data_IF_496115831995
#
_entry.id   IF_496115831995
#
_cell.length_a   1.000
_cell.length_b   1.000
_cell.length_c   1.000
_cell.angle_alpha   90.00
_cell.angle_beta   90.00
_cell.angle_gamma   90.00
#
_symmetry.space_group_name_H-M   'P 1'
#
loop_
_entity.id
_entity.type
_entity.pdbx_description
1 polymer ?
#
# COMPACT_ATOMS: atom_id res chain seq x y z
N UNK A 1 -61.77 -32.24 -36.95
CA UNK A 1 -61.12 -31.23 -36.00
C UNK A 1 -62.09 -30.77 -35.23
N UNK A 2 -61.47 -30.21 -33.99
CA UNK A 2 -61.20 -28.95 -33.97
C UNK A 2 -60.25 -28.05 -32.68
N UNK A 3 -59.86 -27.20 -34.07
CA UNK A 3 -59.11 -25.87 -33.52
C UNK A 3 -58.09 -25.74 -31.90
N UNK A 4 -56.97 -25.77 -32.67
CA UNK A 4 -55.78 -25.38 -31.48
C UNK A 4 -56.49 -23.58 -31.07
N UNK A 5 -55.85 -23.54 -29.58
CA UNK A 5 -56.07 -22.30 -29.12
C UNK A 5 -54.39 -21.47 -28.88
N UNK A 6 -53.66 -21.08 -29.22
CA UNK A 6 -52.48 -19.92 -29.17
C UNK A 6 -52.87 -19.69 -27.75
N UNK A 7 -52.05 -19.58 -26.60
CA UNK A 7 -52.33 -18.70 -25.70
C UNK A 7 -50.29 -18.11 -25.60
N UNK A 8 -50.40 -16.79 -25.75
CA UNK A 8 -48.89 -16.34 -25.62
C UNK A 8 -48.33 -15.87 -24.13
N UNK A 9 -47.34 -16.67 -24.20
CA UNK A 9 -46.80 -16.13 -22.68
C UNK A 9 -45.25 -15.37 -23.44
N UNK A 10 -45.52 -14.38 -24.27
CA UNK A 10 -44.02 -13.38 -24.28
C UNK A 10 -45.00 -11.94 -23.71
N UNK A 11 -43.76 -11.80 -22.48
CA UNK A 11 -43.65 -10.86 -22.21
C UNK A 11 -43.88 -10.87 -20.77
N UNK A 12 -42.47 -10.71 -19.42
CA UNK A 12 -42.09 -10.20 -18.63
C UNK A 12 -40.90 -11.07 -17.66
N UNK A 13 -40.26 -11.63 -18.47
CA UNK A 13 -38.71 -11.17 -17.91
C UNK A 13 -37.50 -10.63 -18.73
N UNK A 14 -37.46 -9.05 -18.42
CA UNK A 14 -36.52 -7.82 -19.03
C UNK A 14 -36.57 -7.18 -17.93
N UNK A 15 -35.68 -7.30 -17.01
CA UNK A 15 -35.39 -5.80 -16.26
C UNK A 15 -34.86 -5.97 -14.60
N UNK A 16 -34.27 -7.73 -14.45
CA UNK A 16 -33.60 -7.50 -13.17
C UNK A 16 -32.22 -8.07 -13.40
N UNK A 17 -32.35 -8.47 -14.52
CA UNK A 17 -30.58 -9.27 -14.54
C UNK A 17 -29.90 -8.09 -14.73
N UNK A 18 -30.13 -7.29 -15.66
CA UNK A 18 -28.90 -6.17 -15.87
C UNK A 18 -28.09 -5.48 -15.23
N UNK A 19 -28.90 -5.55 -13.59
CA UNK A 19 -28.13 -4.77 -12.41
C UNK A 19 -27.44 -5.78 -11.65
N UNK A 20 -27.53 -7.10 -11.41
CA UNK A 20 -27.13 -7.95 -10.94
C UNK A 20 -25.82 -8.46 -11.56
N UNK A 21 -25.33 -8.33 -12.72
CA UNK A 21 -24.39 -8.85 -13.41
C UNK A 21 -23.54 -7.22 -13.11
N UNK A 22 -24.06 -6.44 -13.23
CA UNK A 22 -22.95 -4.65 -13.06
C UNK A 22 -22.81 -4.64 -11.60
N UNK A 23 -22.80 -5.55 -10.78
CA UNK A 23 -22.50 -5.46 -9.34
C UNK A 23 -20.92 -6.36 -9.16
N UNK A 24 -21.19 -7.80 -10.16
CA UNK A 24 -19.97 -8.42 -9.97
C UNK A 24 -19.00 -8.36 -10.61
N UNK A 25 -18.97 -7.27 -11.35
CA UNK A 25 -17.54 -7.20 -12.51
C UNK A 25 -16.72 -5.82 -12.02
N UNK A 26 -17.30 -5.46 -10.83
CA UNK A 26 -15.99 -4.40 -10.31
C UNK A 26 -15.05 -4.52 -10.56
N UNK A 27 -14.04 -4.68 -12.01
CA UNK A 27 -12.86 -4.69 -12.24
C UNK A 27 -11.82 -4.34 -10.89
N UNK A 28 -11.13 -5.23 -10.54
CA UNK A 28 -10.00 -4.73 -9.21
C UNK A 28 -9.54 -3.93 -10.24
N UNK A 29 -9.08 -2.53 -9.58
CA UNK A 29 -8.00 -1.85 -9.94
C UNK A 29 -6.59 -1.97 -9.61
N UNK A 30 -5.43 -2.40 -10.70
CA UNK A 30 -4.05 -2.28 -10.26
C UNK A 30 -3.70 -1.19 -10.10
N UNK A 31 -3.32 -1.15 -9.38
CA UNK A 31 -2.48 0.07 -8.70
C UNK A 31 -1.23 -0.65 -8.27
N UNK A 32 0.16 0.49 -8.82
CA UNK A 32 1.51 0.24 -8.42
C UNK A 32 1.91 0.50 -7.25
N UNK A 33 2.25 0.88 -5.99
CA UNK A 33 3.08 0.88 -4.89
C UNK A 33 4.38 0.26 -5.10
N UNK A 34 5.08 1.33 -4.12
CA UNK A 34 6.41 1.60 -4.21
C UNK A 34 6.99 1.36 -2.57
N UNK A 35 6.86 0.20 -2.28
CA UNK A 35 7.69 0.19 -0.81
C UNK A 35 9.18 0.34 -0.35
N UNK A 36 9.37 0.96 0.54
CA UNK A 36 10.90 1.62 0.71
C UNK A 36 10.89 2.18 2.24
N UNK A 37 11.94 2.46 2.32
CA UNK A 37 12.56 2.23 3.60
C UNK A 37 14.07 1.70 3.95
N UNK A 38 14.50 2.51 5.11
CA UNK A 38 15.95 2.13 5.79
C UNK A 38 15.82 0.25 5.49
N UNK A 39 17.26 -0.15 5.65
CA UNK A 39 17.22 -1.61 5.82
C UNK A 39 17.00 -1.69 7.21
N UNK A 40 16.55 -3.01 7.25
CA UNK A 40 16.16 -3.52 8.50
C UNK A 40 14.53 -2.95 9.31
N UNK A 41 13.71 -2.12 8.35
CA UNK A 41 12.32 -1.41 8.94
C UNK A 41 11.50 -2.20 8.60
N UNK A 42 11.65 -3.50 8.17
CA UNK A 42 10.73 -4.83 7.88
C UNK A 42 10.22 -4.92 6.86
N UNK A 43 10.21 -4.17 5.86
CA UNK A 43 9.75 -3.73 4.68
C UNK A 43 9.12 -5.66 3.92
N UNK A 44 9.82 -6.26 3.71
CA UNK A 44 9.94 -7.47 3.15
C UNK A 44 9.05 -8.46 4.35
N UNK A 45 8.84 -7.99 5.53
CA UNK A 45 8.21 -8.65 6.88
C UNK A 45 6.74 -8.12 6.18
N UNK A 46 6.80 -6.69 6.46
CA UNK A 46 5.41 -6.38 5.95
C UNK A 46 4.82 -7.41 4.70
N UNK A 47 5.39 -7.10 3.26
CA UNK A 47 5.28 -7.20 2.22
C UNK A 47 4.40 -9.45 2.18
N UNK A 48 5.43 -10.47 2.62
CA UNK A 48 4.81 -11.41 3.07
C UNK A 48 4.31 -11.71 4.26
N UNK A 49 3.47 -10.59 5.28
CA UNK A 49 2.61 -10.74 6.32
C UNK A 49 1.46 -10.41 5.35
N UNK A 50 1.60 -9.63 4.33
CA UNK A 50 -0.05 -9.07 3.92
C UNK A 50 -0.06 -10.39 2.76
N UNK A 51 0.42 -10.73 2.05
CA UNK A 51 0.48 -11.85 1.10
C UNK A 51 0.01 -13.16 1.84
N UNK A 52 0.42 -13.53 2.34
CA UNK A 52 0.49 -15.26 3.16
C UNK A 52 0.33 -15.11 4.16
N UNK A 53 -0.40 -13.98 4.70
CA UNK A 53 -1.06 -13.80 5.89
C UNK A 53 -0.08 -14.46 7.54
N UNK A 54 0.98 -14.86 7.21
CA UNK A 54 2.10 -15.26 8.26
C UNK A 54 3.10 -14.50 8.19
N UNK A 55 4.41 -14.64 9.12
CA UNK A 55 5.61 -14.00 9.22
C UNK A 55 6.50 -15.39 8.79
N UNK A 56 7.29 -14.96 7.74
CA UNK A 56 8.65 -15.90 7.58
C UNK A 56 9.54 -15.13 7.82
N UNK A 57 10.66 -15.87 8.22
CA UNK A 57 12.36 -15.61 8.36
C UNK A 57 12.42 -14.29 7.27
N UNK A 58 13.13 -13.59 6.87
CA UNK A 58 13.40 -12.59 6.04
C UNK A 58 15.05 -12.41 6.42
N UNK A 59 15.30 -12.22 5.10
CA UNK A 59 17.01 -12.19 4.87
C UNK A 59 17.22 -10.12 4.23
N UNK A 60 17.87 -9.26 4.24
CA UNK A 60 18.11 -8.36 3.69
C UNK A 60 17.77 -8.29 2.09
N UNK A 61 16.93 -7.66 1.98
CA UNK A 61 16.67 -7.66 0.25
C UNK A 61 17.82 -7.46 -0.51
N UNK A 62 18.48 -8.29 -1.25
CA UNK A 62 19.57 -7.17 -2.19
C UNK A 62 18.97 -7.19 -3.63
N UNK A 63 18.44 -6.14 -4.03
CA UNK A 63 17.84 -5.69 -5.15
C UNK A 63 16.62 -5.27 -4.95
N UNK A 64 15.58 -5.65 -5.25
CA UNK A 64 14.05 -5.73 -5.24
C UNK A 64 13.54 -7.08 -5.17
N UNK A 65 12.34 -6.69 -4.32
CA UNK A 65 11.56 -8.21 -4.51
C UNK A 65 9.93 -7.38 -5.35
N UNK A 66 9.24 -7.92 -6.40
CA UNK A 66 8.17 -7.57 -6.79
C UNK A 66 6.52 -8.67 -6.44
N UNK A 67 5.79 -8.24 -5.37
CA UNK A 67 5.04 -9.22 -5.31
C UNK A 67 3.32 -8.62 -5.53
N UNK A 68 2.72 -9.25 -6.00
CA UNK A 68 1.29 -8.80 -5.88
C UNK A 68 0.37 -8.69 -4.42
N UNK A 69 -0.16 -8.28 -3.59
CA UNK A 69 -0.96 -7.80 -2.83
C UNK A 69 -2.48 -8.04 -3.37
N UNK A 70 -3.37 -8.51 -3.33
CA UNK A 70 -5.16 -8.22 -3.39
C UNK A 70 -5.39 -7.72 -1.65
N UNK A 71 -6.16 -6.69 -1.74
CA UNK A 71 -6.66 -6.06 -0.79
C UNK A 71 -7.74 -5.06 -1.50
N UNK A 72 -9.09 -5.66 -0.96
CA UNK A 72 -10.41 -5.40 -0.95
C UNK A 72 -10.41 -4.84 -2.51
N UNK A 73 -10.89 -3.98 -3.36
CA UNK A 73 -10.96 -4.17 -4.77
C UNK A 73 -10.42 -3.79 -5.60
N UNK A 74 -8.47 -3.68 -4.95
CA UNK A 74 -7.10 -3.02 -5.61
C UNK A 74 -6.60 -4.21 -5.46
N UNK A 75 -5.95 -4.48 -6.76
CA UNK A 75 -4.56 -5.21 -6.54
C UNK A 75 -3.21 -4.13 -6.72
N UNK A 76 -2.55 -4.45 -5.67
CA UNK A 76 -0.87 -3.63 -4.94
C UNK A 76 -0.13 -4.42 -5.75
N UNK A 77 0.45 -3.69 -6.91
CA UNK A 77 1.63 -4.34 -7.55
C UNK A 77 2.67 -4.18 -6.72
N UNK A 78 3.43 -4.27 -5.39
CA UNK A 78 4.21 -3.75 -4.59
C UNK A 78 5.34 -4.12 -4.66
N UNK A 79 6.97 -2.85 -4.76
CA UNK A 79 8.19 -3.07 -5.13
C UNK A 79 8.79 -3.21 -3.90
N UNK A 80 9.09 -4.30 -2.90
CA UNK A 80 10.37 -4.24 -2.11
C UNK A 80 11.55 -3.52 -2.41
N UNK A 81 11.90 -2.60 -2.29
CA UNK A 81 13.52 -2.43 -2.59
C UNK A 81 14.43 -2.45 -1.21
N UNK A 82 15.64 -3.24 -1.71
CA UNK A 82 16.54 -2.93 -0.53
C UNK A 82 16.53 -1.66 0.27
N UNK A 83 16.86 -1.68 1.32
CA UNK A 83 16.94 0.01 1.98
C UNK A 83 18.65 0.28 2.69
N UNK A 84 19.14 -0.18 1.87
CA UNK A 84 20.86 -0.39 2.03
C UNK A 84 21.74 0.63 1.16
N UNK A 85 22.39 1.67 2.21
CA UNK A 85 22.62 2.88 1.59
C UNK A 85 23.00 2.35 0.26
N UNK A 86 24.30 1.77 -0.04
CA UNK A 86 24.63 1.64 -1.66
C UNK A 86 23.74 1.50 -2.86
N UNK A 87 22.36 0.99 -2.38
CA UNK A 87 21.49 1.19 -3.15
C UNK A 87 20.27 1.77 -3.07
N UNK A 88 20.28 2.61 -2.28
CA UNK A 88 19.13 4.10 -2.38
C UNK A 88 18.80 4.34 -3.59
N UNK A 89 20.42 4.64 -4.25
CA UNK A 89 20.51 5.60 -5.19
C UNK A 89 19.51 4.97 -6.34
N UNK A 90 18.87 3.35 -6.49
CA UNK A 90 18.53 2.89 -7.37
C UNK A 90 17.16 2.76 -7.04
N UNK A 91 16.78 3.29 -6.49
CA UNK A 91 15.21 3.56 -5.99
C UNK A 91 14.48 4.37 -7.18
N UNK A 92 15.12 5.53 -7.42
CA UNK A 92 14.62 6.45 -8.73
C UNK A 92 14.24 5.13 -9.96
N UNK A 93 14.79 4.46 -10.40
CA UNK A 93 14.18 3.39 -11.23
C UNK A 93 13.04 2.92 -11.19
N UNK A 94 12.25 2.72 -9.92
CA UNK A 94 10.98 2.60 -9.86
C UNK A 94 10.34 3.49 -9.28
N UNK A 95 10.33 4.93 -9.43
CA UNK A 95 9.35 5.98 -9.40
C UNK A 95 8.45 5.80 -10.19
N UNK A 96 8.57 5.82 -11.61
CA UNK A 96 7.78 5.79 -12.80
C UNK A 96 6.65 5.23 -12.54
N UNK A 97 5.39 5.74 -12.86
CA UNK A 97 4.27 4.97 -12.71
C UNK A 97 3.51 4.76 -11.28
N UNK A 98 4.71 5.55 -10.37
CA UNK A 98 3.71 4.97 -8.93
C UNK A 98 2.83 5.64 -8.59
N UNK A 99 2.23 5.46 -8.24
CA UNK A 99 0.52 6.13 -7.75
C UNK A 99 0.52 6.12 -6.13
N UNK A 100 1.01 4.95 -5.07
CA UNK A 100 1.38 5.09 -3.91
C UNK A 100 2.78 4.99 -3.20
N UNK A 101 3.08 5.31 -2.30
CA UNK A 101 4.35 5.18 -1.84
C UNK A 101 4.07 4.66 -0.16
N UNK A 102 4.44 3.60 -0.06
CA UNK A 102 4.79 3.27 1.12
C UNK A 102 5.77 3.25 1.81
N UNK A 103 6.42 4.28 2.79
CA UNK A 103 7.79 4.25 3.51
C UNK A 103 7.57 3.73 4.86
N UNK A 104 8.20 2.64 5.04
CA UNK A 104 8.40 1.32 6.31
C UNK A 104 9.24 2.41 7.43
N UNK A 105 9.21 2.79 8.57
CA UNK A 105 10.53 3.51 9.63
C UNK A 105 10.36 2.54 10.91
N UNK A 106 11.37 2.01 10.89
CA UNK A 106 12.03 1.24 12.43
C UNK A 106 11.46 2.27 13.73
N UNK A 107 10.27 2.11 14.22
CA UNK A 107 10.31 3.23 15.40
C UNK A 107 11.27 2.72 16.59
N UNK A 108 12.17 2.01 16.61
CA UNK A 108 12.98 2.08 17.59
C UNK A 108 14.22 2.29 17.37
N UNK A 109 14.24 2.82 16.27
CA UNK A 109 15.88 2.73 15.21
C UNK A 109 15.81 4.67 15.61
N UNK A 110 16.20 4.95 17.04
CA UNK A 110 16.23 6.72 17.29
C UNK A 110 17.17 7.11 16.34
N UNK A 111 18.30 6.41 16.54
CA UNK A 111 19.70 6.88 15.76
C UNK A 111 20.01 7.26 14.29
N UNK A 112 18.65 6.96 13.67
CA UNK A 112 19.04 6.81 11.92
C UNK A 112 17.79 7.73 11.81
N UNK A 113 16.69 8.37 12.70
CA UNK A 113 15.31 8.96 11.98
C UNK A 113 15.68 10.22 10.87
N UNK A 114 16.82 10.67 11.19
CA UNK A 114 17.41 11.76 10.82
C UNK A 114 17.95 11.40 8.85
N UNK A 115 18.39 10.37 8.85
CA UNK A 115 18.66 9.30 7.76
C UNK A 115 17.06 9.34 6.88
N UNK A 116 15.99 8.78 7.66
CA UNK A 116 14.84 8.12 7.20
C UNK A 116 14.19 9.18 6.84
N UNK A 117 14.00 10.39 7.19
CA UNK A 117 13.47 12.24 7.40
C UNK A 117 14.54 12.24 5.94
N UNK A 118 15.72 12.63 5.37
CA UNK A 118 16.44 13.07 4.42
C UNK A 118 16.19 12.05 3.21
N UNK A 119 15.88 10.99 3.97
CA UNK A 119 15.55 9.87 2.20
C UNK A 119 13.94 10.14 1.94
N UNK A 120 13.51 10.06 2.76
CA UNK A 120 11.92 10.32 2.41
C UNK A 120 11.69 11.72 1.70
N UNK A 121 12.65 12.84 2.07
CA UNK A 121 11.81 13.90 1.80
C UNK A 121 12.50 14.63 0.21
N UNK A 122 14.10 13.56 0.11
CA UNK A 122 14.25 13.52 -0.94
C UNK A 122 13.72 12.81 -2.22
N UNK A 123 12.82 11.76 -1.97
CA UNK A 123 12.21 11.39 -2.83
C UNK A 123 11.16 11.91 -2.90
N UNK A 124 10.22 13.02 -2.27
CA UNK A 124 9.35 13.45 -2.41
C UNK A 124 9.42 14.61 -2.75
N UNK A 125 10.57 14.90 -3.39
CA UNK A 125 10.76 16.40 -4.23
C UNK A 125 10.97 15.48 -5.97
N UNK A 126 11.20 14.40 -6.25
CA UNK A 126 11.26 13.69 -7.79
C UNK A 126 9.74 13.83 -8.04
N UNK A 127 10.07 14.51 -9.12
CA UNK A 127 8.87 14.49 -10.42
C UNK A 127 7.80 13.50 -10.44
N UNK A 128 8.02 12.18 -10.80
CA UNK A 128 7.62 10.83 -11.08
C UNK A 128 6.65 10.87 -9.36
N UNK A 129 6.90 11.14 -8.31
CA UNK A 129 6.33 10.47 -7.08
C UNK A 129 5.69 11.88 -6.84
N UNK A 130 5.30 13.37 -7.66
CA UNK A 130 4.79 14.11 -7.22
C UNK A 130 3.28 13.95 -6.72
N UNK A 131 3.01 13.22 -7.32
CA UNK A 131 1.16 12.72 -7.61
C UNK A 131 1.28 11.29 -6.69
N UNK A 132 2.14 10.90 -5.87
CA UNK A 132 2.07 9.86 -5.09
C UNK A 132 1.28 10.08 -4.25
N UNK A 133 0.42 9.46 -3.23
CA UNK A 133 -0.06 9.10 -2.00
C UNK A 133 0.95 8.76 -1.09
N UNK A 134 1.27 9.17 0.30
CA UNK A 134 1.98 8.40 0.88
C UNK A 134 1.24 8.13 2.31
N UNK A 135 1.81 6.45 2.35
CA UNK A 135 1.59 6.10 4.00
C UNK A 135 3.04 5.74 4.14
N UNK A 136 2.80 6.12 5.62
CA UNK A 136 4.04 5.82 6.14
C UNK A 136 3.62 4.65 7.74
N UNK A 137 4.47 3.45 7.48
CA UNK A 137 4.49 2.40 8.43
C UNK A 137 5.38 3.21 9.74
N UNK A 138 4.62 3.73 10.67
CA UNK A 138 5.41 3.37 11.96
C UNK A 138 6.40 1.66 12.23
N UNK A 139 6.56 0.95 12.23
CA UNK A 139 6.69 -0.46 12.07
C UNK A 139 7.28 -0.97 13.76
N UNK A 140 7.19 -2.06 14.35
CA UNK A 140 7.98 -2.32 15.19
C UNK A 140 7.38 -1.54 16.34
N UNK A 141 6.15 -1.71 16.42
CA UNK A 141 5.47 -0.95 17.96
C UNK A 141 5.40 -1.83 19.11
N UNK A 142 5.78 -2.83 18.94
CA UNK A 142 6.19 -4.08 20.14
C UNK A 142 7.22 -4.04 20.37
N UNK A 143 7.86 -3.00 20.39
CA UNK A 143 9.74 -3.16 20.56
C UNK A 143 9.10 -1.72 22.25
N UNK A 144 9.82 -1.82 23.30
CA UNK A 144 9.30 -0.55 24.24
C UNK A 144 10.00 0.49 24.30
N UNK A 145 10.99 0.67 23.47
CA UNK A 145 11.39 2.27 23.00
C UNK A 145 11.26 2.44 21.71
N UNK A 146 10.45 1.80 21.00
CA UNK A 146 9.23 3.07 20.11
C UNK A 146 9.34 3.91 19.84
N UNK A 147 9.64 4.87 19.06
CA UNK A 147 8.86 6.39 19.01
C UNK A 147 7.59 5.98 18.69
N UNK A 148 6.23 6.62 19.19
CA UNK A 148 5.04 6.71 18.71
C UNK A 148 5.15 8.09 17.54
N UNK A 149 3.62 7.15 16.76
CA UNK A 149 3.48 7.47 15.51
C UNK A 149 3.20 9.63 15.66
N UNK A 150 2.70 9.66 16.28
CA UNK A 150 2.47 11.56 16.58
C UNK A 150 4.48 12.39 16.86
N UNK A 151 5.43 11.24 17.26
CA UNK A 151 6.74 11.50 17.30
C UNK A 151 7.54 11.23 15.86
N UNK A 152 7.28 10.59 15.55
CA UNK A 152 7.65 10.28 14.00
C UNK A 152 6.91 11.35 13.46
N UNK A 153 5.77 11.29 13.17
CA UNK A 153 5.21 12.55 12.80
C UNK A 153 6.05 13.70 12.51
N UNK A 154 6.02 14.46 13.96
CA UNK A 154 7.05 15.70 13.60
C UNK A 154 8.66 15.12 13.47
N UNK A 155 9.09 14.22 13.44
CA UNK A 155 10.87 13.69 13.74
C UNK A 155 10.77 13.77 11.93
N UNK A 156 9.94 13.45 10.99
CA UNK A 156 10.02 12.85 10.01
C UNK A 156 9.44 14.18 9.61
N UNK A 157 9.20 14.97 9.61
CA UNK A 157 8.51 16.33 8.74
C UNK A 157 7.44 16.17 8.40
N UNK A 158 5.84 15.31 8.55
CA UNK A 158 5.52 15.21 7.51
C UNK A 158 4.32 16.39 7.82
N UNK A 159 4.52 16.71 8.90
CA UNK A 159 3.16 17.69 8.94
C UNK A 159 3.19 18.99 7.85
N UNK A 160 4.82 19.29 7.30
CA UNK A 160 5.42 20.59 6.24
C UNK A 160 4.67 19.49 4.71
N UNK A 161 4.60 18.90 4.63
CA UNK A 161 4.20 18.26 3.18
C UNK A 161 2.75 18.35 2.71
N UNK A 162 3.13 19.50 1.61
CA UNK A 162 1.21 20.19 1.16
C UNK A 162 1.94 19.53 -0.62
N UNK A 163 0.58 19.88 -0.65
CA UNK A 163 -0.20 18.85 -2.15
C UNK A 163 -0.01 17.73 -2.24
N UNK A 164 -0.29 17.05 -1.04
CA UNK A 164 -0.35 15.19 -1.45
C UNK A 164 -1.11 14.58 -0.10
N UNK A 165 -1.59 13.82 -0.34
CA UNK A 165 -2.30 12.91 0.60
C UNK A 165 -1.07 12.43 1.48
N UNK A 166 -1.23 12.37 2.62
CA UNK A 166 -0.21 11.54 3.40
C UNK A 166 -1.13 10.77 4.97
N UNK A 167 -0.54 9.52 5.56
CA UNK A 167 -1.44 9.07 6.54
C UNK A 167 -0.08 8.06 7.24
N UNK A 168 0.09 8.46 8.50
CA UNK A 168 1.58 7.51 9.37
C UNK A 168 0.24 6.70 10.08
N UNK A 169 0.77 5.07 9.99
CA UNK A 169 0.02 4.26 11.04
C UNK A 169 0.79 3.51 11.50
N UNK A 170 0.83 3.31 12.93
CA UNK A 170 1.47 2.64 13.68
C UNK A 170 1.23 1.19 13.18
N UNK A 171 2.45 0.27 13.40
CA UNK A 171 1.76 -0.89 13.68
C UNK A 171 3.01 -2.23 13.89
N UNK A 172 2.62 -2.92 13.56
CA UNK A 172 3.68 -4.34 13.75
C UNK A 172 3.51 -5.45 13.17
N UNK A 173 5.06 -5.34 11.98
CA UNK A 173 4.55 -6.35 11.10
C UNK A 173 4.61 -8.50 11.32
N UNK A 174 5.34 -8.30 12.54
CA UNK A 174 5.03 -9.55 13.10
C UNK A 174 3.64 -9.78 13.43
N UNK A 175 3.09 -9.06 13.98
CA UNK A 175 1.93 -9.54 14.76
C UNK A 175 0.64 -9.30 13.60
N UNK A 176 1.04 -7.89 12.50
CA UNK A 176 0.04 -7.54 11.79
C UNK A 176 -0.79 -6.80 12.05
N UNK A 177 -0.31 -6.38 13.14
CA UNK A 177 -1.40 -5.19 13.87
C UNK A 177 -0.98 -3.85 13.25
N UNK A 178 -2.27 -2.89 12.63
CA UNK A 178 -2.03 -1.90 12.39
C UNK A 178 -1.77 -1.89 10.04
N UNK A 179 -1.40 -3.09 9.80
CA UNK A 179 -1.00 -3.48 8.68
C UNK A 179 -2.21 -3.18 7.68
N UNK A 180 -3.18 -3.55 7.96
CA UNK A 180 -5.08 -3.50 7.47
C UNK A 180 -5.55 -2.34 7.54
N UNK A 181 -4.96 -1.47 8.30
CA UNK A 181 -5.70 -0.34 8.65
C UNK A 181 -4.98 0.90 7.70
N UNK A 182 -3.91 1.03 7.91
CA UNK A 182 -2.86 1.48 6.87
C UNK A 182 -3.63 1.02 5.64
N UNK A 183 -3.43 0.32 5.11
CA UNK A 183 -3.70 -0.37 3.45
C UNK A 183 -5.32 0.09 2.95
N UNK A 184 -6.16 0.31 4.28
CA UNK A 184 -7.78 0.76 4.45
C UNK A 184 -7.62 2.14 3.52
N UNK A 185 -7.00 2.75 4.61
CA UNK A 185 -6.78 4.36 4.29
C UNK A 185 -6.05 4.41 2.64
N UNK A 186 -5.46 3.99 2.33
CA UNK A 186 -4.44 3.94 0.92
C UNK A 186 -5.43 3.47 0.37
N UNK A 187 -5.93 2.54 -0.01
CA UNK A 187 -6.94 1.66 -1.06
C UNK A 187 -8.06 2.96 -1.10
N UNK A 188 -8.36 3.45 0.17
CA UNK A 188 -9.37 4.73 0.00
C UNK A 188 -9.66 6.01 -0.75
N UNK A 189 -8.21 6.11 -0.53
CA UNK A 189 -7.48 7.69 -1.31
C UNK A 189 -7.44 7.61 -2.57
N UNK A 190 -6.86 5.90 -3.12
CA UNK A 190 -6.40 5.72 -4.86
C UNK A 190 -8.07 5.12 -5.05
N UNK A 191 -8.69 5.08 -4.56
CA UNK A 191 -10.11 4.13 -4.89
C UNK A 191 -10.99 5.76 -5.90
N UNK A 192 -10.42 7.32 -5.28
CA UNK A 192 -11.30 8.45 -5.33
C UNK A 192 -10.64 8.98 -6.72
N UNK A 193 -9.22 8.29 -6.84
CA UNK A 193 -8.74 8.90 -8.57
C UNK A 193 -8.94 7.37 -9.71
#
# INVERSE_FOLDING_TARGET
PPRSTLFPYTTLFRSTMGNWLGRFLKMKKDMRILMVGLDAAGKTTILYKLKLGEVVTTIPTIGFNVETVEYKNISFTVWDVGGQDKIRNLWRHYYQNTQGLIFVVDSNDKARIDDARNELHKMLQEEELKDADLLVFANKQDLPHAMSAPDLTEKLGLQKLTGRQWYIQACCATSGDGLYEGLDWLSDIMSKK
#
